data_IF_232101797106
#
_entry.id   IF_232101797106
#
_cell.length_a   1.000
_cell.length_b   1.000
_cell.length_c   1.000
_cell.angle_alpha   90.00
_cell.angle_beta   90.00
_cell.angle_gamma   90.00
#
_symmetry.space_group_name_H-M   'P 1'
#
loop_
_entity.id
_entity.type
_entity.pdbx_description
1 polymer ?
#
# COMPACT_ATOMS: atom_id res chain seq x y z
N UNK A 1 13.22 -6.91 1.87
CA UNK A 1 14.46 -6.62 3.05
C UNK A 1 15.31 -6.86 3.27
N UNK A 2 15.67 -8.39 4.00
CA UNK A 2 16.91 -9.21 4.02
C UNK A 2 18.12 -9.04 2.67
N UNK A 3 17.07 -9.21 1.33
CA UNK A 3 17.90 -8.99 0.22
C UNK A 3 18.91 -7.28 0.28
N UNK A 4 17.98 -6.32 0.74
CA UNK A 4 19.17 -5.13 0.89
C UNK A 4 20.27 -4.99 1.92
N UNK A 5 19.49 -4.93 3.05
CA UNK A 5 20.19 -5.41 4.86
C UNK A 5 19.80 -6.13 5.54
N UNK A 6 20.61 -7.14 5.84
CA UNK A 6 19.94 -8.52 6.92
C UNK A 6 19.09 -7.27 8.30
N UNK A 7 20.13 -6.17 8.80
CA UNK A 7 19.45 -5.28 10.18
C UNK A 7 18.14 -4.85 9.59
N UNK A 8 17.80 -4.48 8.70
CA UNK A 8 16.73 -4.07 8.53
C UNK A 8 15.22 -5.46 8.32
N UNK A 9 15.73 -6.35 8.31
CA UNK A 9 14.82 -7.67 8.41
C UNK A 9 14.61 -7.99 9.85
N UNK A 10 15.84 -7.92 10.84
CA UNK A 10 16.07 -8.09 12.20
C UNK A 10 15.15 -6.91 13.27
N UNK A 11 15.57 -5.41 12.15
CA UNK A 11 14.47 -4.43 13.10
C UNK A 11 13.18 -4.48 13.08
N UNK A 12 12.72 -5.01 11.62
CA UNK A 12 11.28 -4.86 11.19
C UNK A 12 10.81 -6.23 12.09
N UNK A 13 11.35 -7.52 12.10
CA UNK A 13 11.03 -8.74 12.79
C UNK A 13 10.89 -8.54 14.67
N UNK A 14 11.59 -7.48 15.10
CA UNK A 14 11.42 -6.74 16.46
C UNK A 14 10.37 -6.20 16.59
N UNK A 15 10.08 -5.21 16.39
CA UNK A 15 8.55 -4.71 15.95
C UNK A 15 7.22 -5.26 15.54
N UNK A 16 7.66 -6.42 14.71
CA UNK A 16 5.88 -6.44 13.58
C UNK A 16 5.12 -7.29 14.90
N UNK A 17 3.95 -7.18 14.42
CA UNK A 17 2.82 -7.69 14.91
C UNK A 17 1.90 -8.58 14.03
N UNK A 18 1.88 -9.80 14.27
CA UNK A 18 1.09 -10.86 13.61
C UNK A 18 0.17 -11.35 14.58
N UNK A 19 -0.30 -12.43 13.83
CA UNK A 19 -1.76 -13.41 14.39
C UNK A 19 -1.03 -14.28 15.83
N UNK A 20 -1.50 -13.88 16.87
CA UNK A 20 -1.92 -14.80 17.86
C UNK A 20 -1.93 -15.90 17.88
N UNK A 21 -2.60 -16.24 17.40
CA UNK A 21 -2.60 -18.14 17.37
C UNK A 21 -2.00 -18.43 16.44
N UNK A 22 -1.66 -19.42 16.99
CA UNK A 22 -0.16 -20.40 16.53
C UNK A 22 -1.07 -21.02 15.08
N UNK A 23 -2.14 -21.91 14.99
CA UNK A 23 -2.52 -22.12 14.10
C UNK A 23 -2.74 -20.96 12.52
N UNK A 24 -2.89 -19.72 13.00
CA UNK A 24 -3.02 -18.92 12.28
C UNK A 24 -1.44 -18.03 12.08
N UNK A 25 -0.38 -18.25 11.96
CA UNK A 25 0.62 -17.71 11.85
C UNK A 25 0.82 -17.41 10.44
N UNK A 26 -0.02 -18.55 9.48
CA UNK A 26 0.37 -18.00 8.34
C UNK A 26 -1.01 -17.38 7.08
N UNK A 27 -2.04 -17.54 8.04
CA UNK A 27 -2.67 -16.64 7.50
C UNK A 27 -2.46 -15.01 7.45
N UNK A 28 -3.02 -14.38 6.16
CA UNK A 28 -2.64 -12.99 6.39
C UNK A 28 -4.22 -12.60 6.99
N UNK A 29 -5.66 -12.78 6.05
CA UNK A 29 -6.66 -12.39 6.85
C UNK A 29 -7.59 -13.70 6.60
N UNK A 30 -8.83 -13.67 7.66
CA UNK A 30 -9.62 -14.41 8.09
C UNK A 30 -10.97 -13.93 6.88
N UNK A 31 -11.52 -13.84 5.44
CA UNK A 31 -12.28 -12.96 4.85
C UNK A 31 -14.04 -13.71 5.42
N UNK A 32 -14.81 -13.45 6.02
CA UNK A 32 -16.09 -13.40 6.56
C UNK A 32 -16.98 -12.70 6.09
N UNK A 33 -18.08 -12.44 5.96
CA UNK A 33 -19.20 -11.77 5.68
C UNK A 33 -19.82 -10.83 6.88
N UNK A 34 -19.65 -9.64 6.57
CA UNK A 34 -20.03 -8.61 7.24
C UNK A 34 -21.42 -8.19 6.90
N UNK A 35 -21.87 -7.88 6.40
CA UNK A 35 -23.40 -7.38 5.95
C UNK A 35 -24.39 -8.61 6.24
N UNK A 36 -25.26 -8.32 7.04
CA UNK A 36 -27.03 -8.93 7.03
C UNK A 36 -27.66 -9.34 6.35
N UNK A 37 -28.29 -10.78 5.96
CA UNK A 37 -28.49 -11.68 4.99
C UNK A 37 -30.37 -10.49 4.79
N UNK A 38 -30.65 -10.68 5.22
CA UNK A 38 -31.90 -9.59 5.04
C UNK A 38 -31.75 -8.36 4.80
N UNK A 39 -30.86 -8.04 4.86
CA UNK A 39 -30.28 -6.17 4.01
C UNK A 39 -29.38 -5.98 2.68
N UNK A 40 -29.82 -6.56 1.95
CA UNK A 40 -29.22 -6.67 0.70
C UNK A 40 -30.29 -6.48 -0.69
N UNK A 41 -30.97 -6.13 -0.05
CA UNK A 41 -31.63 -5.37 -0.94
C UNK A 41 -32.12 -6.05 -2.21
N UNK A 42 -31.66 -6.10 -3.42
CA UNK A 42 -31.92 -6.70 -4.83
C UNK A 42 -30.81 -7.89 -4.60
N UNK A 43 -29.99 -7.62 -3.99
CA UNK A 43 -29.47 -9.03 -4.33
C UNK A 43 -29.55 -10.22 -3.28
N UNK A 44 -29.44 -11.63 -3.79
CA UNK A 44 -29.51 -12.90 -3.02
C UNK A 44 -28.52 -12.53 -2.10
N UNK A 45 -29.13 -12.81 -0.67
CA UNK A 45 -28.53 -13.06 0.59
C UNK A 45 -27.10 -13.69 0.22
N UNK A 46 -25.87 -13.68 0.53
CA UNK A 46 -24.58 -14.54 0.09
C UNK A 46 -24.49 -15.78 1.07
N UNK A 47 -25.05 -15.25 2.40
CA UNK A 47 -24.68 -16.11 3.72
C UNK A 47 -25.68 -15.16 4.92
N UNK A 48 -25.53 -15.63 6.23
CA UNK A 48 -25.46 -15.43 7.28
C UNK A 48 -23.79 -14.48 7.29
N UNK A 49 -24.29 -13.39 8.41
CA UNK A 49 -23.40 -12.98 9.00
C UNK A 49 -22.23 -13.92 9.44
N UNK A 50 -20.28 -13.41 9.47
CA UNK A 50 -20.24 -14.03 10.04
C UNK A 50 -19.68 -15.77 9.30
N UNK A 51 -20.02 -16.07 8.18
CA UNK A 51 -19.95 -17.24 7.46
C UNK A 51 -18.54 -16.56 6.79
N UNK A 52 -17.56 -17.61 7.06
CA UNK A 52 -16.36 -17.20 6.73
C UNK A 52 -16.42 -18.00 5.02
N UNK A 53 -15.51 -16.79 4.46
CA UNK A 53 -15.61 -17.12 2.75
C UNK A 53 -14.49 -17.71 2.63
N UNK A 54 -13.16 -17.21 2.94
CA UNK A 54 -12.07 -17.72 2.17
C UNK A 54 -11.04 -17.37 3.78
N UNK A 55 -9.85 -18.40 3.55
CA UNK A 55 -8.49 -18.21 4.55
C UNK A 55 -7.64 -17.75 3.88
N UNK A 56 -6.90 -16.63 3.64
CA UNK A 56 -5.56 -16.41 2.62
C UNK A 56 -4.90 -16.50 3.15
N UNK A 57 -3.76 -17.74 3.06
CA UNK A 57 -2.34 -18.21 3.85
C UNK A 57 -1.24 -17.10 2.71
N UNK A 58 -0.73 -16.73 3.60
CA UNK A 58 0.55 -15.45 2.92
C UNK A 58 1.93 -16.45 3.49
N UNK A 59 2.65 -17.30 2.55
CA UNK A 59 3.79 -18.28 2.51
C UNK A 59 3.67 -18.71 4.36
N UNK A 60 4.98 -18.44 4.91
CA UNK A 60 5.26 -18.52 6.24
C UNK A 60 5.09 -17.68 7.08
N UNK A 61 4.90 -15.82 6.61
CA UNK A 61 4.83 -15.31 7.84
C UNK A 61 3.16 -14.93 7.97
N UNK A 62 2.63 -15.06 7.20
CA UNK A 62 1.09 -14.59 7.49
C UNK A 62 0.71 -13.33 7.69
N UNK A 63 -0.04 -13.01 8.21
CA UNK A 63 -0.15 -11.08 8.66
C UNK A 63 0.85 -10.68 9.09
N UNK A 64 1.94 -9.55 9.16
CA UNK A 64 2.65 -8.63 9.51
C UNK A 64 2.47 -7.35 9.29
N UNK A 65 2.51 -6.51 10.69
CA UNK A 65 2.24 -4.86 10.90
C UNK A 65 2.95 -4.23 11.42
N UNK A 66 3.55 -3.18 11.06
CA UNK A 66 4.48 -2.32 11.94
C UNK A 66 4.04 -0.91 11.74
N UNK A 67 4.29 -0.19 12.78
CA UNK A 67 3.68 1.32 13.25
C UNK A 67 4.83 2.18 12.13
N UNK A 68 4.53 2.72 11.12
CA UNK A 68 5.00 3.49 10.32
C UNK A 68 6.24 4.32 10.62
N UNK A 69 6.11 5.44 12.30
CA UNK A 69 7.01 6.19 12.46
C UNK A 69 7.69 4.97 12.83
N UNK A 70 7.89 4.00 13.80
CA UNK A 70 8.59 3.38 14.52
C UNK A 70 9.75 2.63 13.25
N UNK A 71 9.07 1.84 12.07
CA UNK A 71 9.90 1.40 11.42
C UNK A 71 10.78 2.19 10.52
N UNK A 72 10.45 3.37 10.43
CA UNK A 72 11.10 4.99 9.92
C UNK A 72 11.99 5.10 11.02
N UNK A 73 11.96 5.15 12.21
CA UNK A 73 13.15 5.45 12.96
C UNK A 73 14.19 4.42 13.22
N UNK A 74 13.76 3.46 12.92
CA UNK A 74 14.47 2.01 12.93
C UNK A 74 15.50 2.15 11.50
N UNK A 75 14.67 2.39 10.46
CA UNK A 75 15.71 2.88 8.93
C UNK A 75 16.67 4.18 9.00
N UNK A 76 16.12 5.12 9.54
CA UNK A 76 16.83 6.03 10.14
C UNK A 76 18.33 5.63 10.83
N UNK A 77 18.01 5.14 12.03
CA UNK A 77 19.04 4.50 12.58
C UNK A 77 20.48 3.81 12.34
N UNK A 78 20.16 3.28 10.77
CA UNK A 78 20.95 2.31 9.66
C UNK A 78 21.87 3.52 8.80
N UNK A 79 21.00 4.69 8.56
CA UNK A 79 21.82 5.68 7.80
C UNK A 79 22.67 6.49 8.62
N UNK A 80 23.88 6.38 7.64
CA UNK A 80 25.15 7.25 8.96
C UNK A 80 24.51 8.77 9.02
N UNK A 81 25.47 9.42 10.17
CA UNK A 81 25.38 10.65 10.39
C UNK A 81 25.73 11.47 9.31
N UNK A 82 24.98 12.58 9.12
CA UNK A 82 25.31 13.90 8.28
C UNK A 82 24.70 13.52 6.60
N UNK A 83 24.22 12.03 6.58
CA UNK A 83 23.67 11.77 4.83
C UNK A 83 22.22 12.47 4.93
N UNK A 84 21.72 12.44 6.07
CA UNK A 84 19.68 13.20 6.05
C UNK A 84 20.20 14.67 5.92
N UNK A 85 19.66 15.37 5.27
CA UNK A 85 19.33 16.79 5.30
C UNK A 85 17.81 17.28 5.44
N UNK A 86 17.31 17.40 6.37
CA UNK A 86 16.06 17.79 6.61
C UNK A 86 15.94 19.08 6.66
N UNK A 87 14.51 19.96 6.57
CA UNK A 87 14.44 20.90 6.31
C UNK A 87 14.42 21.30 4.90
N UNK A 88 14.28 20.36 4.03
CA UNK A 88 14.89 21.11 1.98
C UNK A 88 13.50 20.17 1.79
N UNK A 89 12.94 21.38 1.00
CA UNK A 89 11.70 20.64 -0.27
C UNK A 89 12.04 20.82 -1.41
N UNK A 90 12.16 20.04 -2.46
CA UNK A 90 12.47 20.02 -3.53
C UNK A 90 11.62 20.71 -4.57
N UNK A 91 11.64 21.97 -5.44
CA UNK A 91 11.34 22.70 -5.91
C UNK A 91 11.27 22.29 -7.67
N UNK A 92 12.79 22.84 -7.98
CA UNK A 92 13.36 21.92 -9.20
C UNK A 92 14.06 21.30 -9.49
N UNK A 93 14.13 20.26 -10.55
CA UNK A 93 15.37 19.37 -10.68
C UNK A 93 15.42 19.28 -12.00
N UNK A 94 16.87 20.18 -12.45
CA UNK A 94 17.62 20.13 -13.96
C UNK A 94 18.42 19.73 -14.04
N UNK A 95 18.77 19.16 -15.19
CA UNK A 95 20.51 18.99 -15.64
C UNK A 95 20.97 20.27 -16.00
N UNK A 96 22.31 20.60 -15.41
CA UNK A 96 23.44 21.69 -15.86
C UNK A 96 24.46 21.12 -16.28
N UNK A 97 25.44 21.10 -17.45
CA UNK A 97 26.43 21.00 -17.64
C UNK A 97 26.39 19.00 -17.01
N UNK A 98 27.43 19.01 -16.38
CA UNK A 98 27.63 17.55 -16.60
C UNK A 98 26.82 16.74 -14.60
N UNK A 99 25.95 17.59 -13.80
CA UNK A 99 25.51 17.47 -12.61
C UNK A 99 23.23 17.77 -12.95
N UNK A 100 23.14 17.23 -12.30
CA UNK A 100 21.60 17.14 -11.89
C UNK A 100 21.90 18.50 -10.36
N UNK A 101 20.93 19.68 -11.00
CA UNK A 101 20.86 20.75 -9.85
C UNK A 101 19.55 20.91 -9.11
N UNK A 102 19.26 20.78 -7.69
CA UNK A 102 18.33 20.22 -7.23
C UNK A 102 17.83 22.01 -6.47
N UNK A 103 17.11 22.36 -6.70
CA UNK A 103 16.78 24.20 -6.40
C UNK A 103 15.15 23.45 -4.81
N UNK A 104 15.95 24.59 -3.62
CA UNK A 104 15.00 24.05 -2.65
C UNK A 104 14.10 25.09 -2.16
N UNK A 105 13.07 24.97 -1.79
CA UNK A 105 11.93 26.11 -0.83
C UNK A 105 12.52 27.37 -0.29
N UNK A 106 13.68 26.71 0.16
CA UNK A 106 14.65 27.47 1.36
C UNK A 106 15.49 28.75 0.38
N UNK A 107 15.97 28.42 -0.83
CA UNK A 107 16.74 29.06 -1.85
C UNK A 107 18.03 28.29 -1.80
N UNK A 108 18.21 27.35 -1.13
CA UNK A 108 19.40 26.70 -1.46
C UNK A 108 19.46 25.84 -2.34
N UNK A 109 20.68 24.97 -3.05
CA UNK A 109 21.03 24.34 -3.86
C UNK A 109 21.65 23.28 -3.83
N UNK A 110 21.84 21.75 -4.40
CA UNK A 110 22.43 20.58 -4.12
C UNK A 110 23.06 20.29 -5.93
N UNK A 111 23.56 19.67 -5.92
CA UNK A 111 24.34 19.26 -7.25
C UNK A 111 24.78 17.18 -6.59
N UNK A 112 24.22 16.66 -8.02
CA UNK A 112 24.05 15.11 -7.83
C UNK A 112 24.95 14.80 -8.88
N UNK A 113 25.63 13.56 -9.42
CA UNK A 113 25.35 12.49 -10.51
C UNK A 113 23.61 12.24 -10.98
N UNK A 114 22.81 12.07 -10.00
CA UNK A 114 21.27 11.45 -10.29
C UNK A 114 20.58 11.70 -9.16
N UNK A 115 18.91 12.03 -9.54
CA UNK A 115 18.13 12.02 -8.62
C UNK A 115 17.20 11.43 -8.32
N UNK A 116 16.73 10.85 -7.12
CA UNK A 116 15.49 9.79 -7.69
C UNK A 116 14.68 10.21 -6.42
N UNK A 117 13.46 10.73 -7.02
CA UNK A 117 12.02 10.89 -6.19
C UNK A 117 11.31 9.89 -5.27
N UNK A 118 11.60 10.25 -4.25
CA UNK A 118 11.05 9.33 -3.15
C UNK A 118 10.11 10.04 -2.46
N UNK A 119 8.89 11.03 -2.92
CA UNK A 119 8.83 11.90 -2.48
C UNK A 119 7.09 12.30 -1.79
N UNK A 120 6.88 10.46 -2.12
CA UNK A 120 5.49 9.88 -2.11
C UNK A 120 4.43 10.35 -2.90
N UNK A 121 3.13 10.16 -2.50
CA UNK A 121 1.91 9.95 -3.58
C UNK A 121 1.70 11.84 -3.90
N UNK A 122 2.29 13.01 -3.09
CA UNK A 122 2.06 14.18 -3.66
C UNK A 122 3.50 14.50 -4.47
N UNK A 123 3.85 13.82 -4.77
CA UNK A 123 5.75 13.72 -5.47
C UNK A 123 5.84 15.18 -6.49
N UNK A 124 6.74 16.11 -5.87
CA UNK A 124 6.91 17.06 -6.80
C UNK A 124 8.02 16.45 -8.08
N UNK A 125 8.82 15.23 -7.75
CA UNK A 125 9.72 14.60 -8.89
C UNK A 125 8.78 13.96 -9.81
N UNK A 126 7.62 13.52 -9.34
CA UNK A 126 6.77 12.87 -10.64
C UNK A 126 6.50 14.16 -11.75
N UNK A 127 6.23 15.21 -11.00
CA UNK A 127 5.65 16.58 -11.65
C UNK A 127 6.55 16.82 -12.55
N UNK A 128 7.98 17.24 -12.62
CA UNK A 128 8.93 17.45 -13.39
C UNK A 128 9.12 16.27 -14.04
N UNK A 129 9.37 15.05 -13.90
CA UNK A 129 10.06 14.15 -14.83
C UNK A 129 8.73 14.26 -15.72
N UNK A 130 7.85 13.55 -15.32
CA UNK A 130 6.37 13.34 -16.83
C UNK A 130 5.91 15.02 -17.33
N UNK A 131 6.63 15.75 -16.89
CA UNK A 131 5.80 16.92 -17.09
C UNK A 131 4.80 17.99 -16.64
N UNK A 132 4.75 19.12 -16.23
CA UNK A 132 3.47 20.03 -14.91
C UNK A 132 2.48 19.38 -15.90
N UNK A 133 1.87 20.01 -17.20
CA UNK A 133 1.15 19.39 -18.16
C UNK A 133 0.37 18.26 -18.69
N UNK A 134 1.72 17.08 -18.28
CA UNK A 134 1.52 15.92 -18.64
C UNK A 134 0.25 15.53 -17.95
N UNK A 135 -0.84 14.75 -18.41
CA UNK A 135 -2.16 13.95 -17.81
C UNK A 135 -1.99 13.23 -16.60
N UNK A 136 -2.15 12.72 -15.21
CA UNK A 136 -2.10 11.91 -14.82
C UNK A 136 -0.76 11.79 -13.75
N UNK A 137 -0.18 13.56 -13.93
CA UNK A 137 0.76 13.52 -12.84
C UNK A 137 0.41 13.81 -11.16
N UNK A 138 -0.89 14.28 -11.14
CA UNK A 138 -1.42 14.23 -9.89
C UNK A 138 -2.48 12.78 -9.57
N UNK A 139 -1.91 12.33 -8.25
CA UNK A 139 -3.41 11.32 -7.77
C UNK A 139 -4.77 11.47 -7.98
N UNK A 140 -5.36 10.50 -7.75
CA UNK A 140 -6.75 10.95 -8.53
C UNK A 140 -7.46 9.98 -7.15
N UNK A 141 -8.76 10.64 -7.19
CA UNK A 141 -9.81 10.05 -5.69
C UNK A 141 -10.16 8.91 -6.39
N UNK A 142 -9.87 7.38 -5.35
CA UNK A 142 -10.66 6.14 -6.08
C UNK A 142 -12.10 6.19 -6.06
N UNK A 143 -12.42 7.05 -5.57
CA UNK A 143 -14.36 6.29 -5.16
C UNK A 143 -14.34 6.26 -4.03
N UNK A 144 -13.23 6.11 -3.00
CA UNK A 144 -13.20 5.03 -1.70
C UNK A 144 -12.94 6.02 -0.65
N UNK A 145 -13.31 5.37 0.39
CA UNK A 145 -12.81 6.48 1.67
C UNK A 145 -12.83 5.61 3.16
N UNK A 146 -12.13 5.58 4.09
CA UNK A 146 -11.99 4.71 4.74
C UNK A 146 -11.83 5.44 6.09
N UNK A 147 -13.21 4.83 7.38
CA UNK A 147 -13.12 5.28 8.65
C UNK A 147 -11.50 4.64 9.46
N UNK A 148 -10.84 4.96 9.86
CA UNK A 148 -9.71 4.62 11.01
C UNK A 148 -9.54 4.97 12.41
N UNK A 149 -9.71 3.81 13.19
CA UNK A 149 -9.78 4.30 14.53
C UNK A 149 -8.80 2.87 15.40
N UNK A 150 -9.19 2.99 16.91
CA UNK A 150 -8.16 2.12 17.35
C UNK A 150 -9.31 1.49 18.62
N UNK A 151 -8.60 0.05 18.65
CA UNK A 151 -9.36 -0.41 20.22
C UNK A 151 -8.72 -0.96 21.09
N UNK A 152 -8.92 -0.36 22.21
CA UNK A 152 -8.16 -1.48 22.86
C UNK A 152 -8.24 -2.80 23.19
N UNK A 153 -7.25 -4.12 23.41
CA UNK A 153 -7.13 -4.80 23.12
C UNK A 153 -8.11 -5.57 24.06
N UNK A 154 -8.07 -5.76 25.36
CA UNK A 154 -9.00 -5.88 26.12
C UNK A 154 -10.36 -5.45 25.77
N UNK A 155 -10.86 -4.32 25.38
CA UNK A 155 -12.36 -4.11 25.14
C UNK A 155 -12.38 -4.63 23.46
N UNK A 156 -11.87 -5.14 22.97
CA UNK A 156 -11.68 -5.48 21.85
C UNK A 156 -12.49 -7.15 21.83
N UNK A 157 -11.57 -7.46 23.29
CA UNK A 157 -11.90 -9.30 23.62
C UNK A 157 -12.86 -9.41 24.16
N UNK A 158 -13.29 -8.40 25.32
CA UNK A 158 -14.71 -8.42 25.61
C UNK A 158 -15.44 -8.36 24.95
N UNK A 159 -15.30 -7.37 23.60
CA UNK A 159 -16.62 -7.54 22.09
C UNK A 159 -17.32 -8.82 21.53
N UNK A 160 -16.10 -9.30 20.85
CA UNK A 160 -15.97 -10.34 20.07
C UNK A 160 -15.02 -11.65 20.31
N UNK A 161 -14.98 -11.63 21.42
CA UNK A 161 -14.08 -12.97 21.97
C UNK A 161 -12.13 -12.75 21.13
N UNK A 162 -11.57 -13.70 22.25
CA UNK A 162 -10.13 -13.92 22.00
C UNK A 162 -9.48 -13.99 20.73
N UNK A 163 -10.09 -15.34 20.08
CA UNK A 163 -9.84 -15.58 18.37
C UNK A 163 -9.63 -14.39 17.36
N UNK A 164 -11.24 -13.73 17.35
CA UNK A 164 -11.64 -12.78 16.44
C UNK A 164 -10.75 -11.25 17.04
N UNK A 165 -10.62 -10.75 18.13
CA UNK A 165 -10.00 -9.44 18.55
C UNK A 165 -8.48 -9.62 18.33
N UNK A 166 -7.77 -11.12 18.08
CA UNK A 166 -6.15 -10.95 17.79
C UNK A 166 -5.49 -11.93 17.20
N UNK A 167 -6.30 -12.08 15.81
CA UNK A 167 -6.51 -12.53 14.67
C UNK A 167 -6.81 -11.30 13.47
N UNK A 168 -6.20 -11.52 12.32
CA UNK A 168 -6.59 -10.22 11.17
C UNK A 168 -8.01 -10.93 10.52
N UNK A 169 -8.84 -10.64 10.84
CA UNK A 169 -10.51 -10.06 9.92
C UNK A 169 -10.49 -9.25 9.34
N UNK A 170 -11.34 -9.98 7.55
CA UNK A 170 -11.86 -8.93 7.00
C UNK A 170 -13.32 -9.47 6.47
N UNK A 171 -14.16 -8.13 6.77
CA UNK A 171 -15.62 -8.39 6.68
C UNK A 171 -16.45 -7.74 5.49
N UNK A 172 -16.80 -8.46 4.83
CA UNK A 172 -17.13 -7.93 3.20
C UNK A 172 -18.44 -7.69 3.31
N UNK A 173 -18.89 -6.69 2.90
CA UNK A 173 -20.64 -6.59 2.63
C UNK A 173 -20.34 -5.63 1.22
N UNK A 174 -21.78 -5.29 0.90
CA UNK A 174 -22.13 -4.15 -0.52
C UNK A 174 -21.49 -3.08 0.03
N UNK A 175 -20.55 -2.49 -0.98
CA UNK A 175 -20.13 -1.01 -1.31
C UNK A 175 -19.05 -0.52 0.31
N UNK A 176 -18.68 -2.03 0.84
CA UNK A 176 -17.66 -1.42 2.00
C UNK A 176 -17.48 -3.06 2.63
N UNK A 177 -15.95 -2.34 3.48
CA UNK A 177 -15.63 -3.64 3.94
C UNK A 177 -14.93 -2.94 5.34
N UNK A 178 -14.34 -4.28 5.98
CA UNK A 178 -14.02 -3.49 7.39
C UNK A 178 -12.80 -4.35 7.85
N UNK A 179 -11.62 -4.13 7.81
CA UNK A 179 -10.27 -5.01 8.11
C UNK A 179 -9.99 -4.45 10.22
N UNK A 180 -10.02 -6.09 10.43
CA UNK A 180 -9.29 -5.47 11.70
C UNK A 180 -7.80 -6.39 11.95
N UNK A 181 -7.20 -6.27 12.90
CA UNK A 181 -6.09 -7.17 12.88
C UNK A 181 -4.90 -6.16 14.40
N UNK A 182 -4.44 -6.98 15.33
CA UNK A 182 -3.41 -6.69 15.90
C UNK A 182 -2.05 -5.79 15.67
N UNK A 183 -2.10 -4.83 16.49
CA UNK A 183 -0.91 -3.80 16.68
C UNK A 183 0.12 -3.54 18.09
N UNK A 184 0.78 -3.16 17.93
CA UNK A 184 1.91 -2.55 18.92
C UNK A 184 1.63 -3.96 19.95
N UNK A 185 2.46 -5.05 19.94
CA UNK A 185 2.83 -6.70 19.76
C UNK A 185 1.46 -7.17 20.58
N UNK A 186 0.12 -6.83 20.27
CA UNK A 186 -0.84 -7.45 20.45
C UNK A 186 -2.04 -6.13 21.25
N UNK A 187 -1.34 -5.71 21.46
CA UNK A 187 -2.44 -4.47 22.84
C UNK A 187 -3.38 -3.74 22.27
N UNK A 188 -3.11 -3.44 21.23
CA UNK A 188 -4.09 -2.33 20.49
C UNK A 188 -4.71 -3.48 18.72
N UNK A 189 -5.70 -3.24 18.62
CA UNK A 189 -6.82 -3.66 17.45
C UNK A 189 -6.77 -2.42 16.92
N UNK A 190 -6.44 -2.82 15.33
CA UNK A 190 -6.39 -1.42 14.66
C UNK A 190 -7.71 -1.72 13.80
N UNK A 191 -8.61 -0.74 13.55
CA UNK A 191 -9.78 -1.08 12.63
C UNK A 191 -9.82 -0.01 11.32
N UNK A 192 -10.12 -0.64 10.41
CA UNK A 192 -10.15 0.14 9.10
C UNK A 192 -11.81 -0.14 8.23
N UNK A 193 -12.40 1.20 8.32
CA UNK A 193 -14.07 0.23 7.23
C UNK A 193 -14.15 1.22 6.77
N UNK A 194 -14.08 0.70 5.52
CA UNK A 194 -13.66 1.46 3.96
C UNK A 194 -15.60 1.63 3.71
N UNK A 195 -15.63 2.69 2.48
CA UNK A 195 -16.88 2.57 2.05
C UNK A 195 -16.76 3.08 0.45
N UNK A 196 -17.46 2.75 -0.27
CA UNK A 196 -17.33 3.82 -1.71
C UNK A 196 -18.52 4.73 -1.68
N UNK A 197 -18.30 6.07 -2.09
CA UNK A 197 -18.12 7.03 -2.29
C UNK A 197 -19.31 7.03 -3.55
N UNK A 198 -20.79 6.93 -3.12
CA UNK A 198 -21.77 6.42 -4.36
C UNK A 198 -21.83 7.61 -5.88
N UNK A 199 -21.41 9.01 -4.96
CA UNK A 199 -21.28 9.89 -6.31
C UNK A 199 -20.06 10.05 -7.19
N UNK A 200 -18.97 9.26 -6.69
CA UNK A 200 -17.96 9.06 -7.13
C UNK A 200 -17.11 10.50 -6.79
N UNK A 201 -17.55 11.51 -5.93
CA UNK A 201 -16.50 12.77 -5.43
C UNK A 201 -16.48 13.05 -4.19
N UNK A 202 -15.15 13.71 -4.28
CA UNK A 202 -13.99 14.06 -2.96
C UNK A 202 -13.94 15.60 -3.03
N UNK A 203 -15.15 16.78 -2.50
CA UNK A 203 -14.84 17.61 -2.71
C UNK A 203 -13.96 18.52 -1.44
N UNK A 204 -13.64 17.48 -0.35
CA UNK A 204 -12.49 18.59 0.66
C UNK A 204 -11.04 18.45 0.23
N UNK A 205 -10.63 19.57 -0.10
CA UNK A 205 -8.82 19.68 -0.52
C UNK A 205 -8.34 18.59 0.35
N UNK A 206 -8.33 18.19 1.82
CA UNK A 206 -7.84 17.20 2.97
C UNK A 206 -8.08 16.42 2.50
N UNK A 207 -7.28 15.25 2.91
CA UNK A 207 -7.24 14.18 2.55
C UNK A 207 -8.16 12.99 3.58
N UNK A 208 -7.54 13.68 4.75
CA UNK A 208 -7.82 13.33 6.28
C UNK A 208 -9.00 14.30 7.02
N UNK A 209 -10.03 13.64 7.13
CA UNK A 209 -10.98 14.86 7.85
C UNK A 209 -11.43 14.29 9.59
N UNK A 210 -11.64 14.78 10.54
CA UNK A 210 -12.40 13.73 11.45
C UNK A 210 -13.36 13.81 11.29
N UNK A 211 -13.97 12.52 11.97
CA UNK A 211 -14.97 11.49 11.94
C UNK A 211 -15.67 12.15 12.74
N UNK A 212 -17.08 12.27 11.78
CA UNK A 212 -18.40 12.65 12.68
C UNK A 212 -19.12 10.85 13.30
N UNK A 213 -19.55 10.62 14.16
CA UNK A 213 -19.78 9.30 14.44
C UNK A 213 -21.04 8.81 13.78
N UNK A 214 -22.37 9.52 14.14
CA UNK A 214 -22.91 9.44 12.66
C UNK A 214 -23.32 8.92 11.31
N UNK A 215 -22.20 9.64 10.36
CA UNK A 215 -21.92 9.62 9.40
C UNK A 215 -21.60 7.70 9.26
N UNK A 216 -20.59 7.08 10.41
CA UNK A 216 -20.22 6.33 9.94
C UNK A 216 -21.15 5.10 10.62
N UNK A 217 -21.84 5.42 11.35
CA UNK A 217 -23.21 4.36 11.72
C UNK A 217 -24.53 4.28 10.22
N UNK A 218 -24.19 5.55 10.15
CA UNK A 218 -24.91 5.99 8.61
C UNK A 218 -24.26 4.84 7.50
N UNK A 219 -23.32 4.76 7.13
CA UNK A 219 -22.57 4.24 6.52
C UNK A 219 -22.76 2.55 6.77
N UNK A 220 -22.76 1.94 7.73
CA UNK A 220 -23.09 0.60 8.35
C UNK A 220 -23.93 0.46 8.40
N UNK A 221 -25.11 0.71 8.19
CA UNK A 221 -26.63 0.81 8.15
C UNK A 221 -26.61 -0.78 7.55
N UNK A 222 -27.55 -1.70 8.01
CA UNK A 222 -27.54 -3.23 7.40
C UNK A 222 -26.39 -4.09 7.53
N UNK A 223 -24.98 -3.67 8.04
CA UNK A 223 -24.04 -4.62 8.39
C UNK A 223 -24.33 -5.09 9.82
N UNK A 224 -23.55 -6.54 10.00
CA UNK A 224 -23.87 -7.63 11.23
C UNK A 224 -23.71 -6.76 12.72
N UNK A 225 -24.20 -7.66 13.80
CA UNK A 225 -24.08 -7.17 14.69
C UNK A 225 -22.02 -7.12 15.77
N UNK A 226 -21.66 -8.45 14.89
CA UNK A 226 -20.20 -7.87 15.58
C UNK A 226 -19.54 -6.85 14.71
N UNK A 227 -19.67 -6.33 13.38
CA UNK A 227 -19.46 -5.22 12.47
C UNK A 227 -19.84 -4.21 13.60
N UNK A 228 -21.03 -3.68 14.07
CA UNK A 228 -21.52 -2.59 14.26
C UNK A 228 -20.98 -2.35 15.59
N UNK A 229 -20.74 -3.59 16.81
CA UNK A 229 -20.04 -3.22 18.17
C UNK A 229 -18.56 -3.31 17.47
N UNK A 230 -17.64 -3.69 16.62
CA UNK A 230 -16.13 -3.07 16.76
C UNK A 230 -16.65 -1.70 16.19
N UNK A 231 -17.13 -1.06 15.52
CA UNK A 231 -17.34 0.33 14.94
C UNK A 231 -17.41 1.17 16.14
N UNK A 232 -18.43 0.70 17.31
CA UNK A 232 -18.79 1.20 18.08
C UNK A 232 -17.65 1.72 19.54
N UNK A 233 -16.50 1.02 19.71
CA UNK A 233 -15.26 1.27 20.08
C UNK A 233 -14.23 1.84 19.57
N UNK A 234 -14.20 1.75 18.26
CA UNK A 234 -13.13 2.52 17.87
C UNK A 234 -13.45 4.38 18.55
N UNK A 235 -11.94 4.45 18.84
CA UNK A 235 -11.33 5.84 19.67
C UNK A 235 -10.40 6.46 18.66
N UNK A 236 -11.10 8.17 18.82
CA UNK A 236 -10.35 8.63 17.59
C UNK A 236 -10.60 8.85 16.49
N UNK A 237 -11.51 8.47 15.60
CA UNK A 237 -11.21 8.10 14.23
C UNK A 237 -11.92 9.39 13.77
N UNK A 238 -10.98 9.02 11.93
CA UNK A 238 -10.86 9.39 11.27
C UNK A 238 -11.24 9.43 9.98
N UNK A 239 -11.61 9.92 9.18
CA UNK A 239 -11.80 9.60 7.72
C UNK A 239 -10.67 10.28 6.45
N UNK A 240 -11.00 8.78 5.57
CA UNK A 240 -9.50 8.98 4.78
C UNK A 240 -9.55 8.87 3.47
N UNK A 241 -9.90 9.71 2.73
CA UNK A 241 -9.86 9.73 1.48
C UNK A 241 -8.79 9.18 0.79
N UNK A 242 -9.00 8.17 -0.34
CA UNK A 242 -8.19 7.24 -0.88
C UNK A 242 -7.58 7.77 -2.19
N UNK A 243 -6.28 7.69 -2.62
CA UNK A 243 -5.73 8.54 -3.87
C UNK A 243 -5.00 7.42 -4.12
N UNK A 244 -4.56 7.25 -5.50
CA UNK A 244 -3.56 6.72 -6.18
C UNK A 244 -2.68 7.43 -7.51
N UNK A 245 -2.24 6.78 -8.08
CA UNK A 245 -1.64 7.06 -9.43
C UNK A 245 -1.91 6.83 -10.64
N UNK A 246 -2.45 7.37 -11.40
CA UNK A 246 -2.89 7.01 -12.96
C UNK A 246 -1.17 6.77 -13.42
N UNK A 247 -1.63 5.23 -14.25
CA UNK A 247 -0.07 4.92 -14.77
C UNK A 247 0.64 5.73 -15.11
N UNK A 248 1.94 5.77 -15.26
CA UNK A 248 3.16 6.38 -15.38
C UNK A 248 3.39 5.98 -16.94
N UNK A 249 4.11 6.76 -17.69
CA UNK A 249 4.73 6.15 -19.33
C UNK A 249 6.17 5.33 -19.00
N UNK A 250 6.99 5.76 -18.36
CA UNK A 250 8.16 6.08 -17.38
C UNK A 250 8.51 6.36 -16.31
N UNK A 251 8.91 5.53 -15.37
CA UNK A 251 9.38 6.04 -14.25
C UNK A 251 11.03 7.02 -14.01
N UNK A 252 11.49 7.03 -15.19
CA UNK A 252 12.76 7.88 -15.20
C UNK A 252 12.60 8.74 -16.13
N UNK A 253 13.45 9.91 -16.70
CA UNK A 253 14.46 10.76 -17.64
C UNK A 253 15.39 11.31 -17.25
N UNK A 254 16.58 10.78 -18.64
CA UNK A 254 17.81 11.39 -18.16
C UNK A 254 18.11 10.76 -16.68
N UNK A 255 18.74 11.50 -15.74
CA UNK A 255 19.53 11.17 -14.78
C UNK A 255 18.33 11.49 -13.40
N UNK A 256 16.92 11.70 -13.88
CA UNK A 256 16.19 11.69 -12.44
C UNK A 256 15.04 10.51 -12.67
N UNK A 257 14.82 9.82 -11.67
CA UNK A 257 13.70 8.49 -11.57
C UNK A 257 13.37 8.49 -10.36
N UNK A 258 12.12 7.43 -10.64
CA UNK A 258 11.09 7.62 -9.57
C UNK A 258 10.85 6.39 -8.20
N UNK A 259 11.02 6.48 -7.66
CA UNK A 259 10.64 5.36 -6.66
C UNK A 259 9.25 5.16 -5.43
N UNK A 260 8.81 4.13 -5.22
CA UNK A 260 7.50 3.81 -4.48
C UNK A 260 6.28 4.99 -4.45
N UNK A 261 5.83 5.11 -3.91
CA UNK A 261 4.50 6.40 -4.20
C UNK A 261 5.05 7.24 -4.95
N UNK A 262 5.52 7.86 -4.92
CA UNK A 262 6.43 9.10 -6.48
C UNK A 262 5.65 8.70 -7.72
N UNK A 263 5.97 7.00 -7.94
CA UNK A 263 5.97 6.35 -9.04
C UNK A 263 4.64 5.54 -9.24
N UNK A 264 4.15 4.60 -8.50
CA UNK A 264 3.20 3.67 -8.43
C UNK A 264 2.49 4.04 -6.84
N UNK A 265 2.05 5.17 -6.36
CA UNK A 265 0.80 5.00 -4.91
C UNK A 265 -0.29 4.48 -5.54
N UNK A 266 -0.73 3.19 -4.62
CA UNK A 266 -1.72 2.74 -5.18
C UNK A 266 -2.95 2.56 -3.75
N UNK A 267 -4.04 2.17 -3.62
CA UNK A 267 -4.78 2.01 -2.60
C UNK A 267 -4.70 0.95 -1.52
N UNK A 268 -4.65 0.53 -0.53
CA UNK A 268 -4.01 -0.32 0.04
C UNK A 268 -4.62 -1.32 0.27
N UNK A 269 -5.99 -2.17 -0.52
CA UNK A 269 -6.46 -3.24 -0.48
C UNK A 269 -5.62 -4.56 -0.44
N UNK A 270 -4.77 -4.42 -1.07
CA UNK A 270 -3.71 -5.89 -0.97
C UNK A 270 -2.53 -5.31 -0.41
N UNK A 271 -2.05 -4.64 0.65
CA UNK A 271 -1.45 -4.16 1.37
C UNK A 271 -0.09 -4.23 0.98
N UNK A 272 0.26 -4.02 -0.26
CA UNK A 272 1.55 -4.36 -1.10
C UNK A 272 2.38 -2.89 -1.60
N UNK A 273 1.89 -1.75 -1.35
CA UNK A 273 2.36 -0.77 -1.40
C UNK A 273 3.86 -0.57 -1.13
N UNK A 274 4.16 -0.66 0.24
CA UNK A 274 5.11 -0.57 1.05
C UNK A 274 6.57 -1.92 0.51
N UNK A 275 6.11 -2.91 -0.12
CA UNK A 275 6.63 -3.51 -0.26
C UNK A 275 6.88 -3.23 -1.67
N UNK A 276 6.34 -3.11 -2.37
CA UNK A 276 6.84 -2.32 -3.77
C UNK A 276 7.78 -1.10 -4.42
N UNK A 277 7.85 -0.89 -3.08
CA UNK A 277 8.99 0.21 -2.90
C UNK A 277 10.17 -0.33 -1.98
N UNK A 278 10.19 -1.35 -1.12
CA UNK A 278 11.20 -2.02 -0.80
C UNK A 278 11.42 -2.81 -2.14
N UNK A 279 11.22 -3.33 -3.04
CA UNK A 279 11.40 -4.15 -3.93
C UNK A 279 12.21 -3.01 -5.02
N UNK A 280 11.15 -2.30 -5.20
CA UNK A 280 11.78 -1.16 -6.08
C UNK A 280 13.50 -0.63 -6.15
N UNK A 281 13.32 -0.43 -4.23
CA UNK A 281 15.02 0.16 -3.63
C UNK A 281 16.03 -0.91 -4.11
N UNK A 282 15.79 -2.09 -3.71
CA UNK A 282 16.43 -3.55 -4.15
C UNK A 282 17.21 -3.48 -5.09
N UNK A 283 16.46 -3.45 -6.14
CA UNK A 283 16.59 -3.61 -7.99
C UNK A 283 17.26 -2.13 -8.37
N UNK A 284 17.13 -1.35 -7.63
CA UNK A 284 17.91 0.38 -8.15
C UNK A 284 19.12 0.13 -7.55
N UNK A 285 19.33 -0.17 -6.20
CA UNK A 285 20.57 0.08 -5.70
C UNK A 285 21.22 -0.79 -6.22
N UNK A 286 21.10 -2.21 -6.50
CA UNK A 286 22.00 -3.30 -7.77
C UNK A 286 22.83 -2.59 -8.32
N UNK A 287 21.55 -2.34 -9.01
CA UNK A 287 21.87 -1.18 -10.57
C UNK A 287 22.85 -0.51 -10.65
N UNK A 288 22.48 0.66 -9.53
CA UNK A 288 23.30 1.66 -9.40
C UNK A 288 24.84 1.46 -8.86
N UNK A 289 25.23 0.13 -8.13
CA UNK A 289 25.97 -0.62 -7.43
C UNK A 289 27.01 -0.63 -8.59
N UNK A 290 26.50 -0.99 -9.65
CA UNK A 290 26.89 -1.41 -11.15
C UNK A 290 27.89 -0.48 -11.78
N UNK A 291 27.56 1.28 -11.56
CA UNK A 291 27.73 2.17 -12.51
C UNK A 291 28.41 2.15 -12.06
N UNK A 292 29.74 2.54 -12.79
CA UNK A 292 31.24 2.63 -13.14
C UNK A 292 31.00 4.26 -13.66
N UNK A 293 30.43 4.99 -14.75
CA UNK A 293 30.45 6.44 -15.17
C UNK A 293 28.96 6.85 -15.13
N UNK A 294 28.88 8.33 -15.41
CA UNK A 294 28.06 8.92 -15.11
C UNK A 294 26.76 8.60 -16.62
N UNK A 295 28.14 8.32 -17.99
CA UNK A 295 27.04 7.60 -18.82
C UNK A 295 26.43 6.42 -18.97
N UNK A 296 26.47 5.43 -17.92
CA UNK A 296 25.89 4.60 -17.22
C UNK A 296 24.54 4.48 -16.53
N UNK A 297 24.25 5.50 -15.76
CA UNK A 297 22.93 6.10 -14.84
C UNK A 297 21.83 5.77 -15.72
N UNK A 298 21.29 6.44 -16.79
CA UNK A 298 20.44 6.31 -17.28
C UNK A 298 20.27 5.21 -18.17
N UNK A 299 21.34 3.88 -18.23
CA UNK A 299 20.83 2.78 -19.09
C UNK A 299 20.68 2.31 -17.50
N UNK A 300 21.48 1.75 -16.30
CA UNK A 300 20.33 1.68 -14.81
C UNK A 300 18.95 1.78 -14.34
N UNK A 301 18.51 3.05 -15.30
CA UNK A 301 17.57 3.41 -14.70
C UNK A 301 16.33 3.17 -16.06
N UNK A 302 16.77 2.91 -16.80
CA UNK A 302 16.08 2.04 -18.01
C UNK A 302 15.69 0.82 -17.74
N UNK A 303 16.48 -0.31 -16.99
CA UNK A 303 16.30 -1.25 -16.58
C UNK A 303 15.78 -1.19 -15.55
N UNK A 304 16.00 -0.45 -14.39
CA UNK A 304 14.76 -0.46 -13.54
C UNK A 304 13.51 -0.26 -13.88
N UNK A 305 13.08 0.65 -15.04
CA UNK A 305 12.10 0.97 -15.37
C UNK A 305 11.38 -0.08 -16.24
N UNK A 306 11.92 -0.55 -17.38
CA UNK A 306 11.58 -1.93 -18.20
C UNK A 306 11.21 -3.02 -16.72
N UNK A 307 11.76 -3.34 -15.57
CA UNK A 307 11.39 -4.51 -14.88
C UNK A 307 10.60 -4.38 -13.33
N UNK A 308 10.27 -2.94 -13.08
CA UNK A 308 9.50 -2.74 -11.98
C UNK A 308 8.64 -1.77 -12.73
N UNK A 309 8.36 -1.56 -13.53
CA UNK A 309 6.87 -0.23 -14.04
C UNK A 309 5.89 -1.10 -14.44
N UNK A 310 5.87 -2.25 -15.01
CA UNK A 310 4.91 -3.28 -15.57
C UNK A 310 4.23 -3.63 -14.34
N UNK A 311 5.32 -4.11 -13.13
CA UNK A 311 4.75 -5.24 -11.81
C UNK A 311 3.83 -4.02 -10.89
N UNK A 312 4.83 -3.15 -10.51
CA UNK A 312 4.19 -1.83 -9.51
C UNK A 312 3.25 -1.44 -10.32
N UNK A 313 2.76 -1.26 -11.84
CA UNK A 313 1.13 -0.70 -12.13
C UNK A 313 0.72 -2.03 -12.00
N UNK A 314 0.86 -2.76 -12.28
CA UNK A 314 -0.07 -4.38 -12.14
C UNK A 314 -0.73 -3.98 -10.54
N UNK A 315 -0.15 -3.99 -9.43
CA UNK A 315 -0.41 -3.84 -8.48
C UNK A 315 -1.42 -2.94 -8.24
N UNK A 316 -1.07 -1.62 -8.52
CA UNK A 316 -1.80 -0.52 -8.43
C UNK A 316 -3.57 -0.69 -9.16
N UNK A 317 -3.33 -1.31 -10.61
CA UNK A 317 -4.91 -2.01 -10.72
C UNK A 317 -5.14 -2.85 -10.09
N UNK A 318 -4.79 -4.05 -10.04
CA UNK A 318 -5.63 -4.84 -8.84
C UNK A 318 -5.78 -4.59 -7.93
N UNK A 319 -5.17 -3.65 -6.56
CA UNK A 319 -5.55 -3.10 -5.87
C UNK A 319 -6.95 -2.48 -5.95
N UNK A 320 -7.19 -1.93 -6.49
CA UNK A 320 -9.02 -1.49 -7.06
C UNK A 320 -9.56 -2.66 -7.32
N UNK A 321 -9.57 -4.05 -7.89
CA UNK A 321 -9.95 -4.89 -8.31
C UNK A 321 -9.97 -5.93 -7.15
N UNK A 322 -8.93 -5.57 -5.68
CA UNK A 322 -9.48 -6.15 -4.69
C UNK A 322 -10.58 -5.37 -3.83
N UNK A 323 -10.32 -4.10 -3.88
CA UNK A 323 -11.48 -3.30 -3.30
C UNK A 323 -12.89 -3.23 -3.60
N UNK A 324 -12.98 -3.82 -5.54
CA UNK A 324 -14.30 -4.24 -5.61
C UNK A 324 -14.72 -5.95 -5.41
N UNK A 325 -14.28 -6.61 -5.59
CA UNK A 325 -14.11 -8.13 -4.66
C UNK A 325 -14.69 -8.31 -3.22
N UNK A 326 -13.74 -7.24 -2.51
CA UNK A 326 -14.29 -7.20 -0.72
C UNK A 326 -16.00 -6.63 -0.54
N UNK A 327 -15.61 -5.91 -1.62
CA UNK A 327 -17.24 -4.79 -1.58
C UNK A 327 -18.69 -5.07 -2.66
N UNK A 328 -18.38 -6.61 -2.56
CA UNK A 328 -19.56 -7.37 -3.86
C UNK A 328 -19.73 -6.45 -5.19
N UNK A 329 -18.54 -5.08 -5.74
CA UNK A 329 -18.61 -4.54 -7.11
C UNK A 329 -18.11 -5.18 -7.87
N UNK A 330 -17.45 -6.28 -8.16
CA UNK A 330 -16.77 -6.90 -9.27
C UNK A 330 -18.19 -7.77 -10.16
N UNK A 331 -18.25 -7.31 -11.31
CA UNK A 331 -19.32 -7.76 -12.34
C UNK A 331 -19.34 -8.95 -12.71
N UNK A 332 -17.98 -9.31 -12.57
CA UNK A 332 -17.80 -10.94 -13.07
C UNK A 332 -18.53 -12.06 -11.91
N UNK A 333 -17.74 -11.97 -10.68
CA UNK A 333 -18.31 -12.14 -9.40
C UNK A 333 -19.01 -12.25 -8.83
N UNK A 334 -19.61 -11.18 -8.59
CA UNK A 334 -20.72 -10.33 -8.41
C UNK A 334 -20.76 -10.87 -6.85
N UNK A 335 -21.70 -11.93 -6.04
CA UNK A 335 -22.39 -12.08 -4.77
C UNK A 335 -22.00 -13.67 -4.84
N UNK A 336 -21.25 -14.34 -5.95
CA UNK A 336 -21.18 -16.04 -5.62
C UNK A 336 -19.66 -16.29 -4.79
N UNK A 337 -20.06 -16.61 -3.74
CA UNK A 337 -19.38 -16.67 -2.51
C UNK A 337 -18.29 -18.12 -2.90
N UNK A 338 -18.14 -18.94 -4.06
CA UNK A 338 -17.32 -20.09 -4.18
C UNK A 338 -16.74 -19.48 -5.33
N UNK A 339 -16.72 -18.58 -6.03
CA UNK A 339 -16.04 -18.16 -6.67
C UNK A 339 -15.24 -17.12 -6.09
N UNK A 340 -15.85 -15.94 -5.17
CA UNK A 340 -14.96 -15.22 -4.49
C UNK A 340 -13.96 -16.11 -3.71
N UNK A 341 -14.33 -16.90 -3.02
CA UNK A 341 -13.33 -17.96 -1.99
C UNK A 341 -11.94 -18.11 -2.79
N UNK A 342 -12.29 -18.66 -4.38
CA UNK A 342 -11.28 -19.52 -5.17
C UNK A 342 -10.72 -18.23 -5.72
N UNK A 343 -11.10 -17.19 -5.73
CA UNK A 343 -10.43 -16.32 -6.18
C UNK A 343 -9.19 -15.63 -5.50
N UNK A 344 -10.00 -15.04 -3.95
CA UNK A 344 -9.29 -14.99 -2.81
C UNK A 344 -7.80 -15.92 -2.42
N UNK A 345 -8.13 -17.13 -2.32
CA UNK A 345 -7.31 -17.39 -1.86
C UNK A 345 -5.68 -17.75 -3.36
N UNK A 346 -5.84 -17.32 -4.07
CA UNK A 346 -4.87 -17.61 -5.51
C UNK A 346 -4.51 -16.08 -5.71
N UNK A 347 -5.20 -15.12 -5.97
CA UNK A 347 -4.75 -13.72 -6.36
C UNK A 347 -3.37 -13.30 -5.70
N UNK A 348 -2.95 -13.40 -4.79
CA UNK A 348 -2.15 -12.63 -4.24
C UNK A 348 -1.10 -13.47 -4.72
N UNK A 349 -0.59 -14.51 -4.65
CA UNK A 349 0.20 -15.61 -4.92
C UNK A 349 1.55 -14.82 -6.26
N UNK A 350 0.98 -14.38 -7.06
CA UNK A 350 1.83 -13.43 -8.04
C UNK A 350 2.66 -12.47 -7.47
N UNK A 351 2.17 -11.54 -6.10
CA UNK A 351 2.72 -10.70 -5.72
C UNK A 351 3.74 -11.11 -4.77
N UNK A 352 3.50 -12.25 -3.85
CA UNK A 352 4.06 -13.03 -2.71
C UNK A 352 5.22 -13.64 -2.81
N UNK A 353 4.93 -14.35 -4.28
CA UNK A 353 6.07 -15.56 -4.98
C UNK A 353 6.91 -14.88 -6.02
N UNK A 354 6.96 -13.58 -5.99
CA UNK A 354 7.82 -12.89 -7.09
C UNK A 354 9.42 -13.20 -6.45
N UNK A 355 10.19 -13.82 -7.48
CA UNK A 355 11.61 -14.01 -7.29
C UNK A 355 12.63 -13.08 -8.26
N UNK A 356 12.65 -12.12 -6.65
CA UNK A 356 13.22 -10.83 -7.02
C UNK A 356 14.79 -11.08 -7.74
N UNK A 357 15.47 -12.40 -7.12
CA UNK A 357 16.58 -12.18 -7.63
C UNK A 357 16.48 -12.24 -9.30
N UNK A 358 15.57 -13.33 -9.71
CA UNK A 358 15.43 -13.37 -11.01
C UNK A 358 14.87 -12.49 -11.94
N UNK A 359 14.24 -10.93 -11.61
CA UNK A 359 13.81 -9.59 -11.55
C UNK A 359 14.98 -9.00 -12.16
N UNK A 360 16.23 -9.45 -11.01
CA UNK A 360 17.01 -8.31 -10.88
C UNK A 360 18.58 -8.63 -11.78
N UNK A 361 18.70 -9.76 -12.52
CA UNK A 361 19.31 -10.48 -13.16
C UNK A 361 18.75 -10.31 -14.63
N UNK A 362 17.18 -10.14 -14.68
CA UNK A 362 16.73 -9.71 -16.10
C UNK A 362 16.97 -7.99 -16.66
N UNK A 363 16.88 -7.46 -15.21
CA UNK A 363 17.27 -5.89 -15.35
C UNK A 363 18.66 -5.83 -15.63
N UNK A 364 19.84 -6.81 -15.19
CA UNK A 364 21.30 -6.46 -15.01
C UNK A 364 21.55 -7.07 -16.87
N UNK A 365 20.65 -7.91 -17.10
CA UNK A 365 20.99 -8.43 -18.93
C UNK A 365 20.25 -6.97 -19.87
N UNK A 366 19.33 -6.53 -19.42
CA UNK A 366 18.85 -5.03 -20.10
C UNK A 366 20.23 -3.96 -20.20
N UNK A 367 21.00 -4.16 -19.13
CA UNK A 367 21.85 -2.78 -18.56
C UNK A 367 23.32 -3.70 -19.71
N UNK A 368 23.33 -4.90 -19.79
CA UNK A 368 24.61 -5.65 -20.28
C UNK A 368 24.37 -5.92 -22.12
N UNK A 369 23.28 -5.41 -22.37
CA UNK A 369 22.61 -5.01 -23.52
C UNK A 369 23.03 -4.32 -24.54
N UNK A 370 23.62 -4.08 -25.54
CA UNK A 370 23.96 -3.12 -26.35
C UNK A 370 23.05 -2.39 -27.04
N UNK A 371 22.45 -0.93 -26.09
CA UNK A 371 21.37 -0.57 -26.64
C UNK A 371 21.36 -0.10 -28.03
N UNK A 372 20.81 -0.56 -28.95
CA UNK A 372 20.34 0.09 -29.92
C UNK A 372 19.30 1.08 -29.63
N UNK A 373 19.47 1.68 -28.92
CA UNK A 373 18.22 3.09 -28.47
C UNK A 373 18.88 3.92 -29.41
#
# INVERSE_FOLDING_TARGET
MSLIDPDIKIGYDKIATSNAWPEKKKFWFDFNLGQKGDMWGDMKAPGKEMLRIAQVVAGDIGQSSVHRAHFLDLLVSLVPDGVAKFGKRVEKVEEKSEKMVLTFSDGSTAEADAVIGCDGVKSRARQILLGENYQNTEPTFTGKYAYRGLIPMDKAVRAIGEELARNSQMYLGRHGHVLTFPIENGKTMNVVAFRTKMDGKWEDERWVLPMKKEDMFNDFVGWGKSVQHILSLMEKPDVWALFDHPPAPTYFKGRLALLGDAAHASTPHQGAGAGQAIEDAFILSNLLGQVGSMKEIEKAFHAYDAVRRPRSQKIVATSRDAAKIYEFEDENLGTDLDLIKRTLETRYNWIWDEDLHQQLRKAQEIVGQRANL
#
